data_IF_495289537918
#
_entry.id   IF_495289537918
#
_cell.length_a   1.000
_cell.length_b   1.000
_cell.length_c   1.000
_cell.angle_alpha   90.00
_cell.angle_beta   90.00
_cell.angle_gamma   90.00
#
_symmetry.space_group_name_H-M   'P 1'
#
loop_
_entity.id
_entity.type
_entity.pdbx_description
1 polymer ?
#
# COMPACT_ATOMS: atom_id res chain seq x y z
N UNK A 1 -11.14 -3.28 -3.79
CA UNK A 1 -10.62 -4.56 -3.43
C UNK A 1 -9.61 -4.49 -2.03
N UNK A 2 -10.12 -5.85 -1.19
CA UNK A 2 -8.62 -6.01 -0.22
C UNK A 2 -8.21 -7.28 -0.44
N UNK A 3 -7.06 -6.86 -0.45
CA UNK A 3 -6.26 -8.35 -0.37
C UNK A 3 -5.32 -7.91 0.83
N UNK A 4 -5.06 -9.50 1.32
CA UNK A 4 -4.26 -8.96 2.81
C UNK A 4 -3.01 -10.04 2.45
N UNK A 5 -1.68 -9.48 2.81
CA UNK A 5 -0.47 -10.77 2.36
C UNK A 5 0.01 -10.79 3.82
N UNK A 6 0.67 -12.16 3.96
CA UNK A 6 1.60 -12.52 4.94
C UNK A 6 3.04 -12.87 4.57
N UNK A 7 4.26 -12.75 4.97
CA UNK A 7 5.22 -13.14 4.69
C UNK A 7 5.44 -14.47 5.91
N UNK A 8 5.91 -15.34 5.20
CA UNK A 8 5.92 -16.85 5.21
C UNK A 8 6.71 -17.38 6.95
N UNK A 9 8.07 -16.92 6.27
CA UNK A 9 9.28 -17.13 7.25
C UNK A 9 10.55 -16.06 6.63
N UNK A 10 11.16 -16.08 7.58
CA UNK A 10 12.71 -15.03 7.48
C UNK A 10 13.54 -15.88 6.01
N UNK A 11 13.48 -16.65 5.63
CA UNK A 11 14.80 -17.41 4.81
C UNK A 11 14.21 -17.60 2.95
N UNK A 12 12.62 -17.18 2.94
CA UNK A 12 12.37 -17.59 1.69
C UNK A 12 11.58 -16.03 1.58
N UNK A 13 11.11 -15.48 0.46
CA UNK A 13 9.97 -14.52 -0.56
C UNK A 13 8.90 -14.87 -0.61
N UNK A 14 8.29 -16.03 0.60
CA UNK A 14 7.23 -16.47 0.07
C UNK A 14 6.39 -15.95 0.74
N UNK A 15 5.09 -15.74 -0.09
CA UNK A 15 4.55 -14.59 0.56
C UNK A 15 3.22 -15.20 0.35
N UNK A 16 2.01 -15.16 1.50
CA UNK A 16 0.58 -16.16 1.56
C UNK A 16 -0.27 -15.28 1.27
N UNK A 17 -1.02 -14.94 0.89
CA UNK A 17 -2.51 -14.76 1.19
C UNK A 17 -3.55 -15.11 2.05
N UNK A 18 -3.84 -13.99 2.80
CA UNK A 18 -4.66 -14.56 3.55
C UNK A 18 -6.34 -14.03 3.75
N UNK A 19 -7.39 -14.30 4.85
CA UNK A 19 -8.82 -13.50 5.07
C UNK A 19 -8.38 -12.85 5.61
N UNK A 20 -7.65 -12.90 6.86
CA UNK A 20 -8.15 -12.18 8.17
C UNK A 20 -6.29 -11.02 8.23
N UNK A 21 -7.07 -10.00 8.69
CA UNK A 21 -5.86 -9.35 9.26
C UNK A 21 -5.50 -9.78 10.56
N UNK A 22 -4.22 -10.17 10.67
CA UNK A 22 -3.39 -10.63 11.47
C UNK A 22 -2.10 -9.61 11.67
N UNK A 23 -1.19 -10.13 12.81
CA UNK A 23 0.18 -9.14 13.28
C UNK A 23 1.03 -9.55 11.99
N UNK A 24 1.61 -8.24 11.66
CA UNK A 24 3.10 -8.56 10.29
C UNK A 24 2.46 -8.38 9.20
N UNK A 25 1.21 -8.54 8.84
CA UNK A 25 0.02 -8.13 7.55
C UNK A 25 0.67 -6.97 6.81
N UNK A 26 0.36 -7.61 5.68
CA UNK A 26 0.20 -6.20 4.30
C UNK A 26 -1.06 -6.33 4.07
N UNK A 27 -1.71 -4.96 4.59
CA UNK A 27 -3.03 -5.01 4.01
C UNK A 27 -2.99 -3.62 2.64
N UNK A 28 -3.36 -4.58 1.21
CA UNK A 28 -3.35 -3.67 -0.03
C UNK A 28 -4.84 -3.46 -0.33
N UNK A 29 -5.34 -2.08 0.08
CA UNK A 29 -6.73 -1.64 -0.77
C UNK A 29 -6.39 -0.64 -1.67
N UNK A 30 -7.15 -1.45 -2.95
CA UNK A 30 -7.49 -0.65 -4.29
C UNK A 30 -8.78 -0.54 -4.65
N UNK A 31 -9.10 1.10 -4.68
CA UNK A 31 -10.02 1.47 -5.18
C UNK A 31 -11.38 0.33 -4.03
N UNK A 32 -10.96 1.05 -3.07
CA UNK A 32 -11.58 0.15 -1.93
C UNK A 32 -12.99 0.75 -1.74
N UNK A 33 -14.10 -0.16 -1.58
CA UNK A 33 -15.34 -0.13 -1.13
C UNK A 33 -15.32 1.08 0.23
N UNK A 34 -16.48 1.55 0.39
CA UNK A 34 -16.80 2.53 1.78
C UNK A 34 -17.16 1.12 2.83
N UNK A 35 -17.40 -0.04 3.12
CA UNK A 35 -17.43 -0.88 3.75
C UNK A 35 -16.13 -1.69 3.86
N UNK A 36 -15.34 -1.73 3.06
CA UNK A 36 -13.88 -2.57 3.27
C UNK A 36 -12.71 -1.36 3.82
N UNK A 37 -13.06 0.36 4.12
CA UNK A 37 -12.60 1.31 4.44
C UNK A 37 -13.19 0.96 5.96
N UNK A 38 -13.83 0.48 6.58
CA UNK A 38 -14.68 0.86 7.35
C UNK A 38 -14.13 -0.37 8.32
N UNK A 39 -13.81 -1.91 7.99
CA UNK A 39 -13.75 -2.75 7.98
C UNK A 39 -12.09 -2.89 8.68
N UNK A 40 -11.51 -2.05 7.87
CA UNK A 40 -10.11 -2.02 7.91
C UNK A 40 -9.57 -0.73 9.46
N UNK A 41 -10.40 0.07 9.25
CA UNK A 41 -10.51 1.54 10.21
C UNK A 41 -10.43 0.56 11.50
N UNK A 42 -11.67 -0.15 11.82
CA UNK A 42 -12.51 -0.77 12.96
C UNK A 42 -11.02 -1.83 13.25
N UNK A 43 -10.74 -2.76 12.44
CA UNK A 43 -9.70 -3.84 12.59
C UNK A 43 -8.26 -3.48 13.42
N UNK A 44 -8.01 -2.24 12.38
CA UNK A 44 -6.52 -1.79 12.58
C UNK A 44 -6.24 -0.44 13.72
N UNK A 45 -7.41 0.14 14.27
CA UNK A 45 -7.34 1.30 14.92
C UNK A 45 -6.88 2.65 13.91
N UNK A 46 -6.84 2.27 12.58
CA UNK A 46 -6.39 3.54 12.10
C UNK A 46 -7.11 4.22 11.61
N UNK A 47 -7.07 5.67 11.42
CA UNK A 47 -8.43 6.69 11.39
C UNK A 47 -8.77 7.04 10.14
N UNK A 48 -10.06 6.65 9.54
CA UNK A 48 -10.54 6.27 8.09
C UNK A 48 -10.03 7.35 7.60
N UNK A 49 -9.89 8.53 7.87
CA UNK A 49 -9.47 9.92 6.97
C UNK A 49 -8.35 9.54 6.48
N UNK A 50 -7.29 8.75 7.19
CA UNK A 50 -5.80 8.12 7.03
C UNK A 50 -5.90 7.40 5.54
N UNK A 51 -7.13 6.33 5.41
CA UNK A 51 -7.66 5.58 4.63
C UNK A 51 -8.40 6.30 3.41
N UNK A 52 -8.97 7.42 3.51
CA UNK A 52 -9.61 8.10 2.39
C UNK A 52 -8.55 9.17 1.82
N UNK A 53 -7.79 9.77 2.39
CA UNK A 53 -7.02 10.48 2.09
C UNK A 53 -6.51 9.59 0.64
N UNK A 54 -5.75 9.26 0.33
CA UNK A 54 -5.04 8.52 -0.85
C UNK A 54 -6.08 8.24 -1.94
N UNK A 55 -7.28 8.31 -1.70
CA UNK A 55 -8.62 8.55 -2.67
C UNK A 55 -9.04 9.54 -3.44
N UNK A 56 -8.53 11.00 -2.81
CA UNK A 56 -8.62 11.90 -3.54
C UNK A 56 -7.75 11.98 -4.33
N UNK A 57 -7.96 12.28 -5.64
CA UNK A 57 -7.04 12.29 -6.97
C UNK A 57 -6.16 13.66 -7.04
N UNK A 58 -6.58 14.17 -5.79
CA UNK A 58 -5.91 15.78 -5.71
C UNK A 58 -5.18 16.02 -4.61
N UNK A 59 -4.97 14.78 -3.75
CA UNK A 59 -3.90 14.77 -2.96
C UNK A 59 -2.33 15.21 -2.94
N UNK A 60 -1.98 15.71 -2.45
CA UNK A 60 -0.54 16.37 -2.08
C UNK A 60 -0.21 15.48 -1.76
N UNK A 61 1.32 15.11 -1.84
CA UNK A 61 2.39 14.63 -0.86
C UNK A 61 2.11 14.75 0.26
N UNK A 62 2.48 13.94 1.18
CA UNK A 62 2.28 14.35 2.43
C UNK A 62 2.68 13.50 3.38
N UNK A 63 3.30 13.82 5.10
CA UNK A 63 3.11 12.91 6.48
C UNK A 63 2.40 13.38 7.37
N UNK A 64 1.58 12.65 7.89
CA UNK A 64 0.79 12.56 8.93
C UNK A 64 0.91 11.72 9.85
N UNK A 65 0.99 12.17 11.11
CA UNK A 65 1.11 11.20 13.08
C UNK A 65 0.14 11.81 13.20
N UNK A 66 -0.60 10.32 13.83
CA UNK A 66 -1.41 10.42 14.84
C UNK A 66 -1.66 8.75 15.58
N UNK A 67 -0.81 9.01 16.77
CA UNK A 67 -0.82 7.95 17.86
C UNK A 67 0.44 7.07 17.49
N UNK A 68 0.12 6.18 17.09
CA UNK A 68 1.19 5.35 16.47
C UNK A 68 0.88 4.81 14.78
N UNK A 69 0.10 5.55 14.45
CA UNK A 69 -0.24 5.21 13.10
C UNK A 69 0.84 6.67 12.15
N UNK A 70 1.17 6.35 11.18
CA UNK A 70 1.94 7.46 10.14
C UNK A 70 1.58 7.10 8.71
N UNK A 71 0.94 8.27 8.36
CA UNK A 71 0.60 8.05 6.78
C UNK A 71 1.70 8.76 6.21
N UNK A 72 2.18 7.97 4.89
CA UNK A 72 2.79 8.55 4.04
C UNK A 72 1.88 8.69 2.60
N UNK A 73 1.54 9.93 1.92
CA UNK A 73 1.25 9.76 0.67
C UNK A 73 2.28 10.72 -0.64
N UNK A 74 2.70 9.67 -1.66
CA UNK A 74 3.40 9.89 -2.48
C UNK A 74 2.33 9.53 -3.36
N UNK A 75 2.78 10.45 -4.16
CA UNK A 75 2.38 10.19 -6.16
C UNK A 75 3.66 9.11 -6.42
N UNK A 76 3.02 8.44 -7.32
CA UNK A 76 3.15 6.88 -8.58
C UNK A 76 2.94 7.35 -9.65
N UNK A 77 3.68 6.96 -10.77
CA UNK A 77 3.54 7.31 -12.10
C UNK A 77 3.08 6.20 -12.54
N UNK A 78 2.30 6.51 -13.53
CA UNK A 78 1.26 5.74 -14.09
C UNK A 78 1.04 5.92 -15.55
N UNK A 79 0.95 4.55 -16.65
CA UNK A 79 1.04 4.56 -17.95
C UNK A 79 0.14 4.32 -18.64
N UNK A 80 -0.92 4.88 -19.50
CA UNK A 80 -2.12 4.37 -20.05
C UNK A 80 -2.26 4.57 -21.48
N UNK A 81 -2.57 4.16 -22.31
CA UNK A 81 -3.00 3.67 -23.88
C UNK A 81 -4.02 4.18 -23.83
N UNK A 82 -4.10 5.49 -24.69
CA UNK A 82 -5.06 6.32 -24.88
C UNK A 82 -5.34 6.67 -26.42
N UNK A 83 -6.08 5.81 -27.27
CA UNK A 83 -6.12 6.21 -28.59
C UNK A 83 -4.81 6.28 -29.59
N UNK A 84 -3.91 4.97 -29.04
CA UNK A 84 -2.52 4.65 -29.70
C UNK A 84 -1.29 5.69 -29.25
N UNK A 85 -2.22 6.49 -27.97
CA UNK A 85 -0.69 7.38 -27.96
C UNK A 85 -0.66 6.93 -26.29
N UNK A 86 0.74 7.00 -25.78
CA UNK A 86 0.80 6.76 -24.52
C UNK A 86 0.71 7.86 -23.55
N UNK A 87 0.15 7.92 -22.48
CA UNK A 87 0.08 8.84 -21.39
C UNK A 87 0.34 8.80 -20.14
N UNK A 88 1.17 10.02 -19.81
CA UNK A 88 1.61 9.60 -18.51
C UNK A 88 0.83 10.06 -17.32
N UNK A 89 0.73 9.54 -16.00
CA UNK A 89 0.15 10.30 -14.93
C UNK A 89 0.19 9.90 -14.22
N UNK A 90 0.24 10.57 -12.93
CA UNK A 90 0.43 10.12 -11.77
C UNK A 90 -0.74 10.34 -10.79
N UNK A 91 -0.82 9.64 -9.67
CA UNK A 91 -2.01 9.37 -8.49
C UNK A 91 -1.38 9.01 -7.38
N UNK A 92 -1.90 9.40 -6.15
CA UNK A 92 -1.59 9.08 -5.01
C UNK A 92 -1.60 7.59 -4.54
N UNK A 93 -0.65 7.46 -3.43
CA UNK A 93 -0.51 6.23 -3.27
C UNK A 93 -0.24 6.14 -1.68
N UNK A 94 -0.95 5.93 -0.81
CA UNK A 94 -0.98 6.22 0.72
C UNK A 94 -0.23 5.11 1.65
N UNK A 95 0.23 4.87 2.01
CA UNK A 95 1.56 4.45 2.82
C UNK A 95 1.20 4.54 4.11
N UNK A 96 0.54 3.13 4.81
CA UNK A 96 0.21 3.65 6.57
C UNK A 96 1.01 2.55 7.25
N UNK A 97 1.94 3.31 8.21
CA UNK A 97 2.56 2.28 8.89
C UNK A 97 1.80 2.31 10.58
N UNK A 98 1.26 0.89 10.69
CA UNK A 98 0.16 1.17 12.10
C UNK A 98 1.28 0.38 13.30
N UNK A 99 0.74 0.28 14.23
CA UNK A 99 1.58 -0.69 15.34
C UNK A 99 1.60 -2.21 15.30
N UNK A 100 1.27 -2.76 14.12
CA UNK A 100 1.03 -4.03 13.74
C UNK A 100 0.86 -4.37 12.15
N UNK A 101 0.50 -3.88 11.53
CA UNK A 101 0.14 -3.99 10.06
C UNK A 101 1.18 -2.60 9.12
N UNK A 102 1.16 -3.16 8.14
CA UNK A 102 1.31 -1.95 6.85
C UNK A 102 -0.14 -2.14 5.84
N UNK A 103 -0.42 -0.80 5.83
CA UNK A 103 -1.66 -0.32 4.89
C UNK A 103 -1.15 0.29 3.56
N UNK A 104 -1.31 -0.17 2.54
CA UNK A 104 -1.29 0.58 1.29
C UNK A 104 -2.88 0.62 0.38
N UNK A 105 -2.63 2.12 0.34
CA UNK A 105 -4.45 2.53 -0.40
C UNK A 105 -3.78 3.08 -1.60
N UNK A 106 -4.69 2.86 -3.00
CA UNK A 106 -4.58 3.92 -4.13
C UNK A 106 -5.47 3.13 -4.66
N UNK A 107 -5.98 4.32 -5.92
CA UNK A 107 -6.95 3.93 -6.77
C UNK A 107 -6.85 3.52 -7.57
N UNK A 108 -6.26 3.07 -7.87
CA UNK A 108 -5.86 2.05 -9.21
C UNK A 108 -4.76 0.76 -8.60
N UNK A 109 -5.05 -0.41 -9.46
CA UNK A 109 -3.89 -1.27 -9.36
C UNK A 109 -2.47 -1.05 -9.54
N UNK A 110 -1.44 -0.92 -8.80
CA UNK A 110 -0.38 -0.61 -9.20
C UNK A 110 0.81 -1.30 -9.48
N UNK A 111 1.27 -1.79 -10.52
CA UNK A 111 2.06 -2.37 -10.94
C UNK A 111 3.37 -2.58 -10.25
N UNK A 112 3.71 -1.06 -10.35
CA UNK A 112 4.70 -1.43 -8.71
C UNK A 112 4.26 -1.72 -7.61
N UNK A 113 3.07 -2.42 -6.75
CA UNK A 113 2.98 -2.84 -5.54
C UNK A 113 2.77 -4.79 -6.13
N UNK A 114 2.39 -4.41 -7.17
CA UNK A 114 2.60 -5.77 -7.84
C UNK A 114 3.81 -6.59 -7.73
N UNK A 115 5.08 -5.44 -8.13
CA UNK A 115 6.40 -6.40 -8.24
C UNK A 115 6.52 -7.52 -6.74
N UNK A 116 6.67 -6.94 -5.25
CA UNK A 116 6.08 -7.15 -4.35
C UNK A 116 5.41 -8.10 -4.70
N UNK A 117 4.12 -8.43 -4.29
CA UNK A 117 3.42 -10.11 -4.63
C UNK A 117 3.74 -11.04 -5.45
N UNK A 118 4.65 -10.97 -6.62
CA UNK A 118 4.96 -11.17 -7.78
C UNK A 118 6.80 -12.07 -7.13
N UNK A 119 7.47 -11.81 -5.81
CA UNK A 119 8.13 -12.13 -5.76
C UNK A 119 9.60 -11.57 -6.19
N UNK A 120 9.62 -10.39 -7.13
CA UNK A 120 10.01 -9.67 -7.83
C UNK A 120 11.65 -8.93 -6.85
N UNK A 121 11.27 -8.56 -5.67
CA UNK A 121 11.83 -7.75 -4.49
C UNK A 121 12.34 -8.19 -3.80
N UNK A 122 13.80 -8.29 -3.55
CA UNK A 122 14.74 -8.84 -2.70
C UNK A 122 14.85 -8.50 -1.72
N UNK A 123 14.51 -9.69 -0.03
CA UNK A 123 14.70 -9.56 1.07
C UNK A 123 13.16 -9.00 1.44
N UNK A 124 12.40 -9.01 0.95
CA UNK A 124 11.15 -8.41 1.47
C UNK A 124 10.44 -9.18 2.28
N UNK A 125 9.74 -8.49 3.59
CA UNK A 125 9.18 -9.32 4.54
C UNK A 125 7.93 -8.42 4.78
N UNK A 126 6.76 -8.96 5.04
CA UNK A 126 5.64 -7.91 5.09
C UNK A 126 5.60 -7.55 7.08
N UNK A 127 6.18 -8.07 7.51
CA UNK A 127 6.31 -7.59 9.07
C UNK A 127 7.43 -7.12 9.41
N UNK A 128 8.52 -6.67 8.46
CA UNK A 128 9.72 -5.04 8.45
C UNK A 128 9.12 -4.49 7.96
N UNK A 129 8.33 -3.52 8.58
CA UNK A 129 7.51 -2.14 7.97
C UNK A 129 8.10 -0.93 7.49
N UNK A 130 9.05 -0.37 8.51
CA UNK A 130 9.93 0.29 7.61
C UNK A 130 10.59 -0.28 6.61
N UNK A 131 11.61 -1.51 6.62
CA UNK A 131 12.13 -1.20 5.39
C UNK A 131 11.35 -1.53 4.40
N UNK A 132 9.82 -1.69 3.99
CA UNK A 132 8.89 -1.81 3.03
C UNK A 132 8.57 -0.61 2.78
N UNK A 133 8.32 0.01 3.78
CA UNK A 133 8.29 1.23 3.29
C UNK A 133 9.50 1.94 2.48
N UNK A 134 10.55 1.59 2.85
CA UNK A 134 11.90 2.01 2.45
C UNK A 134 12.26 1.30 0.74
N UNK A 135 11.73 0.54 0.51
CA UNK A 135 11.38 -0.33 -0.44
C UNK A 135 10.57 0.00 -1.21
N UNK A 136 9.36 0.44 -1.24
CA UNK A 136 8.42 1.30 -1.63
C UNK A 136 8.77 2.06 -2.52
N UNK A 137 9.51 3.44 -1.39
CA UNK A 137 10.07 4.69 -2.00
C UNK A 137 11.26 4.25 -2.67
N UNK A 138 11.82 3.19 -2.39
CA UNK A 138 12.94 3.27 -3.51
C UNK A 138 12.41 3.04 -4.96
N UNK A 139 11.85 1.99 -4.90
CA UNK A 139 11.08 1.44 -6.20
C UNK A 139 10.33 2.53 -7.14
N UNK A 140 9.64 3.42 -6.43
CA UNK A 140 9.20 4.41 -6.85
C UNK A 140 9.98 5.41 -8.01
N UNK A 141 11.24 5.69 -7.00
CA UNK A 141 12.70 6.42 -7.34
C UNK A 141 13.24 5.69 -8.90
N UNK A 142 13.06 4.99 -8.72
CA UNK A 142 13.59 3.84 -10.00
C UNK A 142 12.70 3.46 -11.09
N UNK A 143 11.34 3.64 -11.06
CA UNK A 143 10.65 3.10 -11.90
C UNK A 143 10.05 4.61 -12.73
#
# INVERSE_FOLDING_TARGET
MINIYKSINDSSNALEKIDTIENGCWINLVAPTNQELLLVSKKTGVPIEFLRAPLDYEETSRLDIEEYNVLVIVDIPFTEMEENSLTYDTYPLGIIHTENEIITVCLKNSKLLNDFVDGKIKSFFTYKRSRFILQILNRIATY
#
